data_IF_995138691276
#
_entry.id   IF_995138691276
#
_cell.length_a   1.000
_cell.length_b   1.000
_cell.length_c   1.000
_cell.angle_alpha   90.00
_cell.angle_beta   90.00
_cell.angle_gamma   90.00
#
_symmetry.space_group_name_H-M   'P 1'
#
loop_
_entity.id
_entity.type
_entity.pdbx_description
1 polymer ?
#
# COMPACT_ATOMS: atom_id res chain seq x y z
N UNK A 1 15.31 19.96 -1.15
CA UNK A 1 14.18 19.09 -1.17
C UNK A 1 13.36 19.76 0.08
N UNK A 2 11.96 20.04 -0.39
CA UNK A 2 10.83 20.15 0.69
C UNK A 2 10.30 18.57 1.33
N UNK A 3 9.98 19.07 2.70
CA UNK A 3 9.51 18.03 3.10
C UNK A 3 7.85 18.17 2.62
N UNK A 4 7.82 16.88 1.75
CA UNK A 4 6.46 16.81 2.05
C UNK A 4 5.96 15.35 2.81
N UNK A 5 5.12 15.37 3.54
CA UNK A 5 4.83 14.54 4.63
C UNK A 5 2.85 14.09 4.38
N UNK A 6 2.35 13.15 4.22
CA UNK A 6 0.95 12.44 5.22
C UNK A 6 1.10 11.86 6.04
N UNK A 7 0.22 12.38 6.98
CA UNK A 7 0.11 11.43 8.13
C UNK A 7 -1.37 11.77 8.70
N UNK A 8 -1.87 10.58 8.49
CA UNK A 8 -3.07 10.22 8.76
C UNK A 8 -3.84 11.27 9.89
N UNK A 9 -3.27 11.91 10.81
CA UNK A 9 -3.74 13.33 11.64
C UNK A 9 -4.23 14.15 10.68
N UNK A 10 -3.09 14.74 9.44
CA UNK A 10 -3.60 15.82 8.62
C UNK A 10 -4.82 15.22 7.72
N UNK A 11 -5.75 15.66 7.82
CA UNK A 11 -7.03 15.87 6.63
C UNK A 11 -6.68 16.98 5.89
N UNK A 12 -6.16 16.11 4.77
CA UNK A 12 -6.14 16.83 3.79
C UNK A 12 -7.01 18.02 2.86
N UNK A 13 -6.94 18.14 1.87
CA UNK A 13 -7.72 19.09 1.69
C UNK A 13 -9.26 18.44 0.89
N UNK A 14 -10.77 19.03 1.79
CA UNK A 14 -11.64 18.74 0.87
C UNK A 14 -11.54 18.16 -0.63
N UNK A 15 -12.13 16.64 -0.89
CA UNK A 15 -12.37 16.46 -2.48
C UNK A 15 -13.41 17.72 -2.62
N UNK A 16 -13.20 18.00 -3.98
CA UNK A 16 -14.07 19.47 -4.61
C UNK A 16 -15.26 18.22 -5.27
N UNK A 17 -16.49 19.03 -4.87
CA UNK A 17 -18.08 18.81 -5.44
C UNK A 17 -19.09 19.07 -4.47
N UNK A 18 -20.48 18.90 -4.83
CA UNK A 18 -21.68 18.76 -3.87
C UNK A 18 -21.31 17.53 -3.10
N UNK A 19 -21.67 17.68 -2.04
CA UNK A 19 -22.17 16.39 -1.03
C UNK A 19 -22.65 15.63 -1.48
N UNK A 20 -22.79 14.19 -1.29
CA UNK A 20 -23.76 13.07 -2.14
C UNK A 20 -25.35 13.73 -1.46
N UNK A 21 -26.09 14.15 -2.31
CA UNK A 21 -27.46 14.11 -1.59
C UNK A 21 -28.04 13.39 -1.61
N UNK A 22 -29.07 13.49 -0.66
CA UNK A 22 -29.95 12.51 0.65
C UNK A 22 -30.55 11.28 -0.69
N UNK A 23 -31.26 11.99 -1.90
CA UNK A 23 -31.61 11.06 -2.80
C UNK A 23 -30.65 9.83 -3.46
N UNK A 24 -29.59 10.17 -4.05
CA UNK A 24 -28.43 9.62 -4.18
C UNK A 24 -28.06 8.06 -2.97
N UNK A 25 -28.19 9.14 -1.87
CA UNK A 25 -27.81 7.97 -0.71
C UNK A 25 -28.96 6.83 -0.57
N UNK A 26 -30.00 7.21 -0.74
CA UNK A 26 -31.33 6.55 -0.99
C UNK A 26 -31.55 5.37 -1.97
N UNK A 27 -30.88 5.62 -3.15
CA UNK A 27 -30.54 4.72 -4.31
C UNK A 27 -29.00 3.82 -4.16
N UNK A 28 -28.47 4.28 -3.11
CA UNK A 28 -27.14 3.70 -3.56
C UNK A 28 -27.16 2.60 -1.91
N UNK A 29 -28.03 3.14 -1.02
CA UNK A 29 -28.49 2.23 0.11
C UNK A 29 -29.88 1.39 -0.45
N UNK A 30 -30.15 1.33 -1.64
CA UNK A 30 -31.66 0.52 -2.14
C UNK A 30 -30.17 -0.39 -2.72
N UNK A 31 -29.51 0.20 -3.97
CA UNK A 31 -28.35 -0.63 -4.53
C UNK A 31 -27.78 -1.69 -3.79
N UNK A 32 -27.34 -1.27 -2.65
CA UNK A 32 -26.38 -2.51 -1.64
C UNK A 32 -26.78 -3.29 -0.97
N UNK A 33 -27.99 -3.11 -0.84
CA UNK A 33 -29.15 -4.07 -0.43
C UNK A 33 -29.17 -5.50 -1.10
N UNK A 34 -29.56 -4.62 -3.10
CA UNK A 34 -29.75 -6.28 -3.64
C UNK A 34 -28.10 -6.34 -4.62
N UNK A 35 -27.17 -5.57 -4.48
CA UNK A 35 -25.71 -5.85 -5.40
C UNK A 35 -25.02 -7.09 -4.12
N UNK A 36 -24.34 -7.81 -4.60
CA UNK A 36 -23.21 -8.46 -3.87
C UNK A 36 -22.03 -8.01 -4.10
N UNK A 37 -21.23 -7.33 -2.53
CA UNK A 37 -19.98 -7.00 -2.53
C UNK A 37 -18.78 -8.36 -2.06
N UNK A 38 -19.24 -9.79 -2.38
CA UNK A 38 -18.09 -10.76 -2.18
C UNK A 38 -16.70 -10.63 -1.82
N UNK A 39 -16.40 -10.01 -3.41
CA UNK A 39 -14.94 -9.44 -3.13
C UNK A 39 -14.47 -8.30 -2.45
N UNK A 40 -14.72 -7.55 -2.03
CA UNK A 40 -15.06 -6.58 -0.91
C UNK A 40 -15.10 -6.74 0.34
N UNK A 41 -15.96 -7.79 0.29
CA UNK A 41 -16.44 -8.71 2.04
C UNK A 41 -15.32 -9.69 2.38
N UNK A 42 -14.61 -10.02 1.61
CA UNK A 42 -13.11 -10.96 1.80
C UNK A 42 -11.96 -10.23 2.51
N UNK A 43 -11.40 -8.84 2.42
CA UNK A 43 -11.13 -7.96 3.08
C UNK A 43 -11.06 -8.56 5.04
N UNK A 44 -10.03 -8.62 5.41
CA UNK A 44 -10.51 -9.05 6.70
C UNK A 44 -8.84 -9.15 7.51
N UNK A 45 -7.92 -8.12 6.84
CA UNK A 45 -7.00 -7.64 7.61
C UNK A 45 -6.49 -5.94 7.73
N UNK A 46 -6.38 -5.47 8.42
CA UNK A 46 -5.48 -3.71 8.82
C UNK A 46 -4.85 -3.76 8.67
N UNK A 47 -3.49 -2.85 7.76
CA UNK A 47 -2.18 -3.23 8.46
C UNK A 47 -1.61 -1.51 8.52
N UNK A 48 -1.19 -1.08 9.23
CA UNK A 48 -0.70 0.38 9.15
C UNK A 48 0.86 0.06 8.96
N UNK A 49 1.44 1.27 7.84
CA UNK A 49 2.61 0.86 6.81
C UNK A 49 2.93 2.16 6.87
N UNK A 50 4.63 2.53 6.44
CA UNK A 50 4.99 4.21 6.00
C UNK A 50 5.44 3.82 4.16
N UNK A 51 5.00 4.32 3.37
CA UNK A 51 5.39 4.19 2.06
C UNK A 51 6.00 5.56 1.71
N UNK A 52 7.19 5.13 0.61
CA UNK A 52 8.31 6.47 -0.05
C UNK A 52 8.24 6.62 -1.35
N UNK A 53 8.25 7.71 -2.01
CA UNK A 53 8.00 7.59 -3.28
C UNK A 53 8.96 6.45 -3.55
N UNK A 54 9.13 5.76 -4.67
CA UNK A 54 10.45 5.30 -5.43
C UNK A 54 11.42 6.07 -5.95
N UNK A 55 11.12 7.22 -6.69
CA UNK A 55 12.20 8.61 -7.11
C UNK A 55 12.34 9.30 -6.51
N UNK A 56 11.33 9.23 -4.91
CA UNK A 56 11.90 10.39 -3.89
C UNK A 56 11.50 9.85 -2.14
N UNK A 57 12.57 9.53 -2.27
CA UNK A 57 12.28 8.90 -0.94
C UNK A 57 12.52 10.20 0.27
N UNK A 58 12.00 11.44 0.34
CA UNK A 58 11.81 12.44 1.24
C UNK A 58 10.83 12.94 1.31
N UNK A 59 9.80 12.26 0.28
CA UNK A 59 8.61 11.90 0.29
C UNK A 59 7.56 10.71 1.00
N UNK A 60 6.59 11.24 2.08
CA UNK A 60 6.24 9.80 3.03
C UNK A 60 4.49 10.14 3.19
N UNK A 61 4.18 8.82 3.26
CA UNK A 61 3.19 8.79 3.29
C UNK A 61 2.58 7.59 4.47
N UNK A 62 1.77 8.05 5.22
CA UNK A 62 1.39 6.60 6.38
C UNK A 62 0.50 6.09 5.16
N UNK A 63 0.68 4.75 5.03
CA UNK A 63 -0.63 4.06 4.36
C UNK A 63 -1.27 2.97 4.99
N UNK A 64 -2.45 2.66 5.38
CA UNK A 64 -3.31 1.94 5.69
C UNK A 64 -4.41 0.88 4.55
N UNK A 65 -3.76 -0.55 4.84
CA UNK A 65 -3.89 -1.24 3.80
C UNK A 65 -4.70 -2.28 4.29
N UNK A 66 -5.42 -2.45 3.49
CA UNK A 66 -7.06 -3.37 3.64
C UNK A 66 -6.97 -4.62 2.99
N UNK A 67 -6.02 -5.80 3.27
CA UNK A 67 -6.10 -6.61 2.21
C UNK A 67 -6.96 -8.10 2.95
N UNK A 68 -7.02 -8.47 1.64
CA UNK A 68 -7.61 -10.38 1.43
C UNK A 68 -6.43 -11.06 0.68
N UNK A 69 -6.65 -12.37 1.20
CA UNK A 69 -5.74 -13.46 0.78
C UNK A 69 -6.53 -13.66 -0.63
N UNK A 70 -5.54 -13.87 -1.69
CA UNK A 70 -5.74 -14.69 -3.06
C UNK A 70 -5.66 -16.19 -2.72
N UNK A 71 -4.71 -16.19 -2.06
CA UNK A 71 -4.50 -17.94 -1.71
C UNK A 71 -2.83 -17.23 -0.70
N UNK A 72 -2.36 -19.09 0.04
CA UNK A 72 -1.35 -18.59 0.97
C UNK A 72 0.01 -18.18 0.92
N UNK A 73 0.35 -17.81 -0.43
CA UNK A 73 1.48 -17.02 -0.85
C UNK A 73 0.94 -15.78 -1.54
N UNK A 74 -0.13 -15.31 -1.87
CA UNK A 74 -0.81 -13.98 -2.36
C UNK A 74 -1.68 -12.92 -1.78
N UNK A 75 -1.37 -11.88 -1.35
CA UNK A 75 -2.21 -11.07 -0.46
C UNK A 75 -2.88 -9.62 -1.73
N UNK A 76 -3.97 -9.33 -1.60
CA UNK A 76 -4.10 -7.91 -2.06
C UNK A 76 -4.83 -6.76 -1.69
N UNK A 77 -4.33 -5.84 -1.50
CA UNK A 77 -4.03 -4.54 -0.79
C UNK A 77 -5.43 -3.43 -1.08
N UNK A 78 -6.25 -2.86 -0.87
CA UNK A 78 -6.99 -1.33 -0.98
C UNK A 78 -5.82 -0.86 -0.04
N UNK A 79 -5.46 0.59 -0.59
CA UNK A 79 -4.28 1.47 0.53
C UNK A 79 -5.20 2.68 0.70
N UNK A 80 -5.86 3.06 1.70
CA UNK A 80 -6.47 4.46 2.02
C UNK A 80 -4.98 5.27 2.80
N UNK A 81 -5.82 6.50 2.84
CA UNK A 81 -4.21 7.73 3.62
C UNK A 81 -5.04 7.75 5.07
N UNK A 82 -6.02 7.00 5.59
CA UNK A 82 -5.98 7.47 6.80
C UNK A 82 -6.96 5.69 7.20
N UNK A 83 -7.08 5.70 8.49
CA UNK A 83 -8.36 4.33 8.93
C UNK A 83 -9.51 4.68 9.03
N UNK A 84 -10.05 5.83 9.09
CA UNK A 84 -11.53 6.34 9.34
C UNK A 84 -12.17 6.35 7.50
N UNK A 85 -13.39 5.97 8.08
CA UNK A 85 -14.57 6.38 7.22
C UNK A 85 -14.35 6.98 6.04
N UNK A 86 -13.99 8.23 5.73
CA UNK A 86 -13.85 9.11 5.31
C UNK A 86 -12.12 9.39 4.38
N UNK A 87 -11.51 8.34 4.91
CA UNK A 87 -10.35 7.65 3.56
C UNK A 87 -10.43 7.91 2.85
N UNK A 88 -9.31 8.44 1.76
CA UNK A 88 -9.34 8.19 0.14
C UNK A 88 -8.47 7.20 -0.15
N UNK A 89 -9.13 6.44 -0.94
CA UNK A 89 -8.56 4.93 -1.66
C UNK A 89 -7.13 5.62 -2.48
N UNK A 90 -5.75 5.20 -2.02
CA UNK A 90 -4.84 6.36 -2.50
C UNK A 90 -3.84 5.33 -3.27
N UNK A 91 -4.08 3.90 -3.44
CA UNK A 91 -3.23 2.74 -3.51
C UNK A 91 -3.92 1.38 -3.52
N UNK A 92 -3.19 0.69 -4.07
CA UNK A 92 -3.31 -1.16 -3.87
C UNK A 92 -1.64 -1.51 -3.79
N UNK A 93 -1.98 -2.73 -3.18
CA UNK A 93 -0.78 -3.34 -2.65
C UNK A 93 -0.65 -4.70 -3.45
N UNK A 94 0.37 -6.05 -4.36
CA UNK A 94 0.05 -6.81 -4.24
C UNK A 94 1.35 -7.07 -3.35
N UNK A 95 1.08 -8.40 -2.24
CA UNK A 95 2.22 -9.10 -1.30
C UNK A 95 2.24 -10.51 -2.19
N UNK A 96 4.05 -11.07 -2.00
CA UNK A 96 4.04 -12.26 -2.96
C UNK A 96 4.67 -13.03 -2.04
N UNK A 97 4.82 -14.52 -1.73
CA UNK A 97 5.48 -14.89 -1.25
C UNK A 97 7.07 -14.88 -1.87
N UNK A 98 8.36 -15.20 -1.21
CA UNK A 98 9.65 -15.03 -1.88
C UNK A 98 9.82 -16.07 -2.71
N UNK A 99 9.00 -17.51 -2.86
CA UNK A 99 9.14 -17.93 -3.47
C UNK A 99 8.65 -17.86 -5.32
N UNK A 100 7.59 -17.01 -4.98
CA UNK A 100 6.83 -16.62 -5.94
C UNK A 100 7.50 -15.04 -5.93
N UNK A 101 8.05 -14.24 -5.61
CA UNK A 101 8.74 -12.92 -6.15
C UNK A 101 10.15 -13.66 -7.18
N UNK A 102 10.70 -14.93 -6.50
CA UNK A 102 11.68 -15.19 -7.44
C UNK A 102 11.90 -16.09 -8.93
N UNK A 103 10.05 -15.97 -8.93
CA UNK A 103 9.70 -16.24 -10.73
C UNK A 103 9.58 -15.09 -11.39
N UNK A 104 9.65 -14.24 -11.21
CA UNK A 104 9.22 -12.49 -11.59
C UNK A 104 10.37 -12.50 -12.80
N UNK A 105 10.31 -11.38 -13.83
CA UNK A 105 10.95 -11.47 -14.77
C UNK A 105 12.58 -10.01 -13.92
N UNK A 106 13.34 -9.94 -14.02
CA UNK A 106 14.19 -8.97 -13.28
C UNK A 106 13.48 -7.69 -13.28
N UNK A 107 13.10 -7.12 -14.79
CA UNK A 107 12.08 -6.28 -14.81
C UNK A 107 11.44 -5.69 -13.60
N UNK A 108 10.69 -6.68 -13.27
CA UNK A 108 9.72 -6.58 -12.78
C UNK A 108 10.00 -6.47 -11.07
N UNK A 109 11.28 -7.14 -10.81
CA UNK A 109 11.49 -6.96 -9.77
C UNK A 109 12.17 -5.62 -9.22
N UNK A 110 12.41 -4.77 -9.55
CA UNK A 110 12.74 -3.52 -9.60
C UNK A 110 11.35 -2.53 -8.64
N UNK A 111 10.15 -3.27 -9.36
CA UNK A 111 9.11 -2.74 -8.96
C UNK A 111 8.13 -2.90 -7.30
N UNK A 112 9.48 -3.81 -7.24
CA UNK A 112 8.97 -4.37 -5.71
C UNK A 112 10.03 -4.16 -4.24
N UNK A 113 9.08 -4.08 -3.10
CA UNK A 113 10.09 -3.71 -1.87
C UNK A 113 10.10 -5.00 -0.98
N UNK A 114 10.92 -5.55 -0.09
CA UNK A 114 11.33 -6.32 1.08
C UNK A 114 10.06 -5.73 2.00
N UNK A 115 9.81 -6.56 2.85
CA UNK A 115 8.45 -5.98 4.26
C UNK A 115 9.71 -6.25 5.25
N UNK A 116 10.75 -6.89 4.89
CA UNK A 116 11.49 -7.67 6.17
C UNK A 116 11.72 -6.48 7.14
N UNK A 117 12.34 -5.22 6.87
CA UNK A 117 13.31 -4.37 7.97
C UNK A 117 11.60 -3.46 8.42
N UNK A 118 10.61 -3.22 7.68
CA UNK A 118 9.57 -2.50 8.13
C UNK A 118 8.68 -3.49 9.07
N UNK A 119 8.64 -4.83 9.14
CA UNK A 119 8.12 -5.63 9.88
C UNK A 119 9.10 -5.51 11.34
N UNK A 120 10.08 -5.85 10.90
CA UNK A 120 10.88 -6.35 12.03
C UNK A 120 11.56 -4.91 13.01
N UNK A 121 11.34 -4.03 12.09
CA UNK A 121 11.73 -2.58 12.69
C UNK A 121 10.55 -2.06 13.65
N UNK A 122 9.61 -2.00 13.21
CA UNK A 122 8.12 -1.58 13.91
C UNK A 122 7.63 -0.87 13.02
N UNK A 123 7.52 -0.76 11.98
CA UNK A 123 7.01 0.06 11.21
C UNK A 123 6.09 -0.17 10.29
N UNK A 124 5.57 -1.42 10.52
CA UNK A 124 4.35 -2.16 9.96
C UNK A 124 3.67 -3.21 11.00
N UNK A 125 2.54 -2.76 11.29
CA UNK A 125 1.59 -3.37 12.38
C UNK A 125 0.47 -3.37 12.35
N UNK A 126 -0.56 -4.27 13.15
CA UNK A 126 -2.00 -4.58 12.74
C UNK A 126 -2.97 -3.14 14.29
N UNK A 127 -3.57 -2.33 13.75
CA UNK A 127 -4.10 -1.57 14.34
C UNK A 127 -5.22 -2.34 15.37
N UNK A 128 -5.23 -2.08 16.56
CA UNK A 128 -6.28 -3.07 17.22
C UNK A 128 -6.01 -4.55 17.93
N UNK A 129 -5.04 -5.15 16.91
CA UNK A 129 -4.46 -6.29 17.12
C UNK A 129 -3.74 -6.94 18.00
N UNK A 130 -3.86 -7.84 19.28
CA UNK A 130 -2.75 -8.13 20.10
C UNK A 130 -1.74 -8.16 19.83
N UNK A 131 -0.42 -8.14 20.59
CA UNK A 131 1.14 -8.12 20.12
C UNK A 131 0.95 -9.79 19.81
N UNK A 132 0.74 -10.55 20.39
CA UNK A 132 1.20 -12.13 20.25
C UNK A 132 0.52 -12.56 19.18
N UNK A 133 -1.19 -12.12 18.90
CA UNK A 133 -1.46 -12.34 17.66
C UNK A 133 -0.96 -11.78 15.84
N UNK A 134 -0.84 -10.49 16.15
CA UNK A 134 -0.05 -9.74 15.01
C UNK A 134 0.71 -10.43 14.67
N UNK A 135 1.87 -11.06 15.57
CA UNK A 135 3.34 -11.43 15.50
C UNK A 135 3.15 -12.80 14.65
N UNK A 136 2.27 -13.42 14.84
CA UNK A 136 2.14 -14.86 14.26
C UNK A 136 1.77 -14.54 12.48
N UNK A 137 1.36 -13.46 12.12
CA UNK A 137 1.07 -13.06 11.04
C UNK A 137 2.53 -12.40 10.15
N UNK A 138 2.79 -11.45 11.21
CA UNK A 138 4.16 -10.63 10.88
C UNK A 138 5.50 -11.38 10.45
N UNK A 139 5.28 -12.69 11.49
CA UNK A 139 6.88 -13.09 10.73
C UNK A 139 6.63 -14.40 9.40
N UNK A 140 5.48 -14.46 8.63
CA UNK A 140 5.36 -14.56 7.53
C UNK A 140 5.59 -13.43 6.87
N UNK A 141 4.69 -11.92 6.95
CA UNK A 141 5.11 -10.81 5.87
C UNK A 141 6.42 -10.67 6.12
N UNK A 142 7.08 -10.69 6.98
CA UNK A 142 8.80 -10.35 6.74
C UNK A 142 9.55 -11.17 6.24
N UNK A 143 9.29 -12.02 5.36
CA UNK A 143 9.35 -13.24 4.38
C UNK A 143 9.11 -12.55 2.57
N UNK A 144 8.67 -11.62 2.82
CA UNK A 144 7.77 -11.11 1.45
C UNK A 144 7.64 -10.22 0.81
N UNK A 145 7.31 -10.20 -0.46
CA UNK A 145 7.60 -8.74 -1.10
C UNK A 145 6.22 -8.20 -1.20
N UNK A 146 6.15 -6.63 -1.44
CA UNK A 146 5.05 -6.11 -1.89
C UNK A 146 5.43 -5.05 -3.14
N UNK A 147 4.26 -5.13 -4.24
CA UNK A 147 4.45 -4.17 -5.06
C UNK A 147 3.35 -3.14 -4.90
N UNK A 148 3.72 -1.68 -4.67
CA UNK A 148 2.76 -0.93 -4.53
C UNK A 148 2.60 0.45 -5.12
N UNK A 149 1.92 0.58 -5.73
CA UNK A 149 1.49 1.73 -6.74
C UNK A 149 0.09 2.91 -5.47
N UNK A 150 0.27 3.98 -5.53
CA UNK A 150 0.14 5.06 -5.29
C UNK A 150 -0.37 5.92 -6.67
N UNK A 151 -1.80 6.44 -6.86
CA UNK A 151 -2.57 6.81 -7.91
C UNK A 151 -2.77 8.33 -7.31
N UNK A 152 -2.81 8.79 -5.94
CA UNK A 152 -3.41 10.29 -5.47
C UNK A 152 -1.90 10.34 -4.45
N UNK A 153 -1.43 11.79 -5.16
CA UNK A 153 -0.39 12.45 -4.20
C UNK A 153 -0.97 13.06 -3.01
N UNK A 154 -1.56 12.41 -2.02
CA UNK A 154 -1.48 13.01 -0.90
C UNK A 154 -1.17 14.02 -0.24
N UNK A 155 0.72 13.69 0.28
CA UNK A 155 1.15 14.34 0.52
C UNK A 155 1.86 16.14 0.01
N UNK A 156 1.00 15.97 -1.10
CA UNK A 156 1.24 17.39 -1.64
C UNK A 156 0.27 18.28 -1.53
N UNK A 157 -1.11 17.54 -0.89
CA UNK A 157 -2.46 18.37 -0.92
C UNK A 157 -2.76 18.29 -2.23
N UNK A 158 -2.62 17.12 -2.61
CA UNK A 158 -3.59 17.17 -4.26
C UNK A 158 -5.33 17.22 -3.54
N UNK A 159 -6.35 17.97 -4.16
CA UNK A 159 -7.32 17.47 -4.12
C UNK A 159 -8.19 16.25 -4.89
N UNK A 160 -7.89 15.61 -5.93
CA UNK A 160 -7.81 14.91 -6.74
C UNK A 160 -6.88 14.11 -6.97
N UNK A 161 -6.62 12.55 -7.24
CA UNK A 161 -5.94 11.62 -7.67
C UNK A 161 -5.22 12.36 -9.31
N UNK A 162 -4.79 13.26 -9.53
CA UNK A 162 -4.13 13.55 -10.23
C UNK A 162 -2.15 13.22 -10.62
N UNK A 163 -2.36 12.92 -11.86
CA UNK A 163 -0.89 13.03 -12.03
C UNK A 163 -0.58 11.07 -12.42
N UNK A 164 0.85 10.44 -12.78
CA UNK A 164 0.44 9.05 -12.80
C UNK A 164 0.89 8.30 -11.52
N UNK A 165 0.99 7.41 -11.66
CA UNK A 165 0.73 6.25 -10.47
C UNK A 165 2.65 5.85 -10.40
N UNK A 166 2.52 6.02 -9.12
CA UNK A 166 4.35 5.88 -8.37
C UNK A 166 3.99 4.61 -8.00
N UNK A 167 5.30 4.60 -7.99
CA UNK A 167 5.83 2.73 -7.15
C UNK A 167 6.31 3.85 -6.01
N UNK A 168 5.47 2.64 -4.90
CA UNK A 168 6.14 3.16 -3.53
C UNK A 168 6.96 2.47 -3.14
N UNK A 169 7.85 2.55 -2.41
CA UNK A 169 8.83 1.87 -1.54
C UNK A 169 8.65 1.47 0.13
N UNK A 170 8.85 0.70 1.10
CA UNK A 170 8.95 0.76 2.13
C UNK A 170 10.18 1.42 2.90
N UNK A 171 9.97 1.14 4.44
CA UNK A 171 11.28 1.53 5.24
C UNK A 171 12.45 0.06 5.01
N UNK A 172 13.59 0.13 4.66
CA UNK A 172 14.65 -0.70 4.31
C UNK A 172 15.31 -0.60 5.04
N UNK A 173 15.65 0.32 5.95
CA UNK A 173 17.34 0.18 7.36
C UNK A 173 16.38 1.69 7.68
N UNK A 174 17.39 1.72 8.75
CA UNK A 174 16.93 2.66 10.10
C UNK A 174 17.26 4.28 9.53
N UNK A 175 16.77 5.37 10.26
CA UNK A 175 16.91 6.76 10.17
C UNK A 175 15.88 6.96 8.39
N UNK A 176 15.30 6.42 8.00
CA UNK A 176 14.59 7.24 6.85
C UNK A 176 13.33 7.84 7.10
N UNK A 177 12.89 7.08 7.97
CA UNK A 177 11.33 7.74 8.49
C UNK A 177 11.31 8.79 9.57
N UNK A 178 10.96 9.92 8.98
CA UNK A 178 10.87 10.80 10.00
C UNK A 178 10.02 10.53 11.19
N UNK A 179 10.65 11.45 12.27
CA UNK A 179 10.36 11.11 13.79
C UNK A 179 9.01 11.27 14.11
N UNK A 180 8.70 12.53 13.42
CA UNK A 180 7.46 13.29 13.72
C UNK A 180 6.27 12.08 12.84
N UNK A 181 6.48 11.31 12.17
CA UNK A 181 5.73 10.33 11.62
C UNK A 181 5.35 9.00 12.35
N UNK A 182 6.65 8.46 13.53
CA UNK A 182 6.56 7.46 14.43
C UNK A 182 5.93 8.08 15.39
N UNK A 183 6.09 9.41 15.76
CA UNK A 183 5.73 9.48 17.23
C UNK A 183 3.97 10.02 16.95
N UNK A 184 3.37 10.04 15.49
CA UNK A 184 2.12 10.74 15.65
C UNK A 184 1.34 9.22 15.59
N UNK A 185 1.92 7.98 15.05
CA UNK A 185 1.37 6.62 14.80
C UNK A 185 1.37 6.41 16.22
N UNK A 186 2.56 5.96 16.97
CA UNK A 186 2.35 5.69 18.05
C UNK A 186 1.32 5.73 19.13
N UNK A 187 1.54 7.84 19.45
CA UNK A 187 0.10 8.11 20.02
C UNK A 187 -0.87 7.60 19.24
N UNK A 188 -1.66 7.52 17.95
CA UNK A 188 -2.87 7.83 17.97
C UNK A 188 -2.83 6.08 18.23
N UNK A 189 -2.35 4.85 17.82
CA UNK A 189 -2.71 3.49 17.88
C UNK A 189 -2.28 3.06 19.40
N UNK A 190 -1.59 3.69 20.15
CA UNK A 190 -1.17 3.09 21.34
C UNK A 190 0.36 1.94 21.53
N UNK A 191 0.95 2.04 20.17
CA UNK A 191 1.86 1.02 19.85
C UNK A 191 3.25 1.80 20.28
N UNK A 192 4.08 0.86 20.38
CA UNK A 192 5.67 1.22 20.60
C UNK A 192 6.49 0.67 19.26
N UNK A 193 7.26 1.18 18.22
CA UNK A 193 7.64 0.99 17.73
C UNK A 193 9.07 0.36 17.77
N UNK A 194 9.44 1.22 18.85
CA UNK A 194 11.10 0.06 19.47
C UNK A 194 10.46 -0.94 20.39
N UNK A 195 9.53 -0.87 20.75
CA UNK A 195 8.65 -1.75 21.68
C UNK A 195 8.63 -3.43 20.73
N UNK A 196 7.93 -2.83 19.84
CA UNK A 196 7.37 -4.13 18.37
C UNK A 196 8.89 -4.82 17.83
N UNK A 197 10.10 -3.69 17.59
CA UNK A 197 11.11 -4.23 17.37
C UNK A 197 11.68 -5.22 17.91
N UNK A 198 12.08 -4.96 19.30
CA UNK A 198 12.70 -5.56 20.13
C UNK A 198 11.80 -6.77 20.48
N UNK A 199 10.85 -6.83 20.18
CA UNK A 199 9.31 -7.93 20.71
C UNK A 199 9.71 -8.57 19.36
N UNK A 200 10.03 -8.28 17.84
CA UNK A 200 10.23 -8.98 16.98
C UNK A 200 11.88 -9.00 16.69
N UNK A 201 13.02 -9.35 17.12
CA UNK A 201 14.44 -9.39 16.69
C UNK A 201 14.30 -10.82 16.39
N UNK A 202 13.43 -11.83 16.84
CA UNK A 202 13.58 -13.16 16.67
C UNK A 202 13.31 -13.63 15.32
N UNK A 203 12.58 -12.56 14.75
CA UNK A 203 11.86 -13.09 13.21
C UNK A 203 13.23 -12.91 12.07
N UNK A 204 13.28 -13.15 11.28
CA UNK A 204 13.94 -13.99 10.05
C UNK A 204 13.42 -13.24 8.70
N UNK A 205 13.83 -12.49 7.65
CA UNK A 205 14.06 -11.95 6.33
C UNK A 205 13.52 -13.50 5.53
N UNK A 206 13.10 -13.19 4.07
CA UNK A 206 13.50 -13.95 3.17
C UNK A 206 14.86 -14.92 3.25
N UNK A 207 14.14 -16.17 2.93
CA UNK A 207 15.53 -17.49 3.55
C UNK A 207 16.88 -17.07 2.64
N UNK A 208 16.44 -16.62 0.91
CA UNK A 208 17.73 -16.28 0.45
C UNK A 208 18.45 -15.23 0.66
N UNK A 209 17.85 -14.30 1.77
CA UNK A 209 17.79 -12.59 2.19
C UNK A 209 17.58 -11.83 1.38
N UNK A 210 17.74 -10.46 1.09
CA UNK A 210 17.07 -9.46 0.22
C UNK A 210 17.06 -9.88 -0.92
N UNK A 211 17.08 -9.54 -2.31
CA UNK A 211 16.82 -10.08 -3.51
C UNK A 211 17.61 -8.37 -3.89
N UNK A 212 18.69 -8.01 -4.48
CA UNK A 212 19.20 -6.82 -4.73
C UNK A 212 18.81 -6.46 -5.69
N UNK A 213 17.53 -6.84 -6.88
CA UNK A 213 17.02 -5.93 -7.60
C UNK A 213 15.48 -5.60 -6.81
N UNK A 214 15.25 -6.21 -5.78
CA UNK A 214 14.19 -5.52 -4.78
C UNK A 214 14.35 -4.23 -4.17
N UNK A 215 13.45 -3.35 -3.59
CA UNK A 215 13.61 -1.73 -3.17
C UNK A 215 14.49 -1.03 -4.49
N UNK A 216 13.91 -0.92 -5.53
CA UNK A 216 14.49 0.05 -6.77
C UNK A 216 15.66 -0.46 -7.28
N UNK A 217 16.21 -1.64 -6.85
CA UNK A 217 17.91 -2.30 -7.11
C UNK A 217 18.66 -1.06 -6.39
N UNK A 218 18.71 -0.28 -5.64
CA UNK A 218 19.21 0.72 -5.27
C UNK A 218 19.29 1.98 -6.09
N UNK A 219 18.30 2.19 -7.02
CA UNK A 219 18.14 2.88 -7.86
C UNK A 219 16.67 4.06 -7.99
N UNK A 220 16.05 4.91 -8.11
CA UNK A 220 15.10 5.63 -8.09
C UNK A 220 14.17 5.15 -9.53
N UNK A 221 12.95 4.75 -9.50
CA UNK A 221 11.93 4.14 -9.89
C UNK A 221 10.81 5.70 -10.50
N UNK A 222 10.87 5.88 -11.91
CA UNK A 222 9.87 6.61 -12.42
C UNK A 222 8.62 6.59 -12.82
N UNK A 223 7.55 6.29 -13.42
CA UNK A 223 7.06 5.81 -14.34
C UNK A 223 6.70 7.52 -15.61
N UNK A 224 6.62 7.16 -17.08
CA UNK A 224 6.83 7.91 -17.66
C UNK A 224 5.72 7.57 -18.92
N UNK A 225 5.06 8.28 -19.29
CA UNK A 225 3.83 8.33 -20.23
C UNK A 225 4.25 8.68 -21.50
N UNK A 226 3.89 8.10 -22.26
CA UNK A 226 4.26 8.12 -23.63
C UNK A 226 3.46 7.35 -24.75
N UNK A 227 3.26 8.29 -25.67
CA UNK A 227 2.53 7.65 -27.23
C UNK A 227 3.04 6.68 -27.60
N UNK A 228 2.07 5.76 -28.26
CA UNK A 228 2.37 4.39 -28.56
C UNK A 228 1.10 4.20 -29.92
N UNK A 229 1.80 3.60 -31.09
CA UNK A 229 1.00 4.03 -31.99
C UNK A 229 -0.03 2.35 -31.94
N UNK A 230 -1.31 3.05 -31.82
CA UNK A 230 -2.36 1.37 -32.05
C UNK A 230 -2.91 0.69 -33.13
N UNK A 231 -2.07 -0.97 -33.21
CA UNK A 231 -2.47 -1.86 -33.99
C UNK A 231 -4.12 -1.92 -34.40
N UNK A 232 -4.17 -1.41 -35.70
CA UNK A 232 -5.85 -1.47 -35.37
C UNK A 232 -5.98 -3.14 -35.41
N UNK A 233 -7.68 -2.69 -35.16
CA UNK A 233 -8.16 -4.32 -34.43
C UNK A 233 -9.01 -4.73 -36.12
N UNK A 234 -8.87 -6.03 -36.61
CA UNK A 234 -9.67 -6.24 -37.50
C UNK A 234 -11.11 -6.74 -37.02
N UNK A 235 -11.78 -6.02 -38.00
CA UNK A 235 -13.66 -6.05 -37.61
C UNK A 235 -13.27 -7.45 -38.01
N UNK A 236 -14.00 -8.15 -36.67
CA UNK A 236 -14.57 -9.76 -36.74
C UNK A 236 -15.81 -9.40 -37.28
N UNK A 237 -16.05 -9.44 -39.13
CA UNK A 237 -17.15 -9.44 -39.78
C UNK A 237 -18.24 -10.33 -38.90
N UNK A 238 -19.34 -9.45 -37.79
CA UNK A 238 -20.62 -9.69 -37.71
C UNK A 238 -20.99 -10.55 -38.87
N UNK A 239 -21.18 -12.04 -39.05
CA UNK A 239 -21.91 -13.02 -40.29
C UNK A 239 -23.22 -12.91 -38.91
N UNK A 240 -23.99 -12.14 -39.33
CA UNK A 240 -25.64 -12.37 -38.90
C UNK A 240 -26.31 -13.46 -39.95
N UNK A 241 -26.77 -14.90 -39.46
CA UNK A 241 -27.29 -15.40 -40.36
C UNK A 241 -28.26 -15.12 -39.41
#
# INVERSE_FOLDING_TARGET
MEKAVHSSTTSGPAVPGEATKTGTSIIDTAASTVQSFAPVNQIHQHLCAFHFYADDMARQVEAHHFCSHVNEEMRQCLIYDGPDANARLIGLEYIVSEKLFMTLPDEEKKLWHSHEWEVKGGFLFMPGVPGAIQRQDLDKVAKTYGKVFHFWQVDLGHELPIGLPNVMMAVTRDGQLFHEMIQEAEKRFGVSVEGERDSRAYMTGPELGIHPLANGGGKGMKLELREVDIKPVESVGSVFV
#
